data_IF_710738355056
#
_entry.id   IF_710738355056
#
_cell.length_a   1.000
_cell.length_b   1.000
_cell.length_c   1.000
_cell.angle_alpha   90.00
_cell.angle_beta   90.00
_cell.angle_gamma   90.00
#
_symmetry.space_group_name_H-M   'P 1'
#
loop_
_entity.id
_entity.type
_entity.pdbx_description
1 polymer ?
#
# COMPACT_ATOMS: atom_id res chain seq x y z
N UNK A 1 -10.11 11.40 -5.26
CA UNK A 1 -8.50 10.96 -5.44
C UNK A 1 -7.74 10.12 -5.72
N UNK A 2 -7.48 9.79 -7.15
CA UNK A 2 -7.67 8.33 -7.89
C UNK A 2 -5.61 8.48 -7.36
N UNK A 3 -5.53 6.68 -6.96
CA UNK A 3 -3.92 6.53 -6.73
C UNK A 3 -3.77 5.33 -7.67
N UNK A 4 -2.98 5.87 -8.88
CA UNK A 4 -2.20 4.90 -10.01
C UNK A 4 -1.40 4.31 -9.33
N UNK A 5 0.01 4.60 -8.58
CA UNK A 5 0.85 3.99 -8.25
C UNK A 5 1.81 4.25 -6.82
N UNK A 6 2.01 3.61 -5.97
CA UNK A 6 3.04 4.10 -5.29
C UNK A 6 3.97 3.37 -4.61
N UNK A 7 5.72 4.36 -4.33
CA UNK A 7 6.73 3.41 -4.45
C UNK A 7 6.92 3.66 -2.64
N UNK A 8 7.38 2.58 -1.82
CA UNK A 8 7.74 2.41 -0.74
C UNK A 8 9.00 1.82 -0.48
N UNK A 9 9.64 3.34 -0.13
CA UNK A 9 11.22 2.59 0.22
C UNK A 9 11.68 2.25 1.60
N UNK A 10 11.08 2.63 2.62
CA UNK A 10 10.83 2.02 3.85
C UNK A 10 9.73 1.90 4.65
N UNK A 11 8.58 1.33 5.05
CA UNK A 11 7.51 1.16 6.23
C UNK A 11 7.20 -0.26 6.45
N UNK A 12 7.37 -0.49 7.24
CA UNK A 12 6.99 -1.85 8.64
C UNK A 12 8.05 -2.79 7.83
N UNK A 13 7.71 -3.69 7.28
CA UNK A 13 8.37 -4.88 6.53
C UNK A 13 9.23 -4.64 5.48
N UNK A 14 8.08 -3.51 4.93
CA UNK A 14 9.00 -3.44 3.33
C UNK A 14 9.78 -2.63 3.01
N UNK A 15 10.55 -3.07 2.20
CA UNK A 15 12.15 -2.19 1.43
C UNK A 15 12.04 -2.39 0.45
N UNK A 16 11.57 -0.79 -0.64
CA UNK A 16 11.99 -0.90 -1.72
C UNK A 16 10.53 -1.71 -3.00
N UNK A 17 9.44 -1.16 -1.86
CA UNK A 17 8.29 -1.95 -2.42
C UNK A 17 7.13 -0.77 -3.64
N UNK A 18 7.20 -1.81 -5.00
CA UNK A 18 6.39 -0.95 -5.73
C UNK A 18 4.82 -1.62 -5.97
N UNK A 19 3.76 -0.67 -5.52
CA UNK A 19 2.33 -0.67 -5.43
C UNK A 19 1.74 -0.29 -6.58
N UNK A 20 0.81 -0.68 -7.76
CA UNK A 20 0.23 -0.32 -9.04
C UNK A 20 -1.14 -0.64 -8.77
N UNK A 21 -2.02 0.64 -8.93
CA UNK A 21 -3.12 0.62 -9.33
C UNK A 21 -4.06 0.48 -10.48
N UNK A 22 -5.25 -0.88 -10.46
CA UNK A 22 -6.08 -0.84 -11.74
C UNK A 22 -7.61 0.15 -11.59
N UNK A 23 -8.26 0.48 -12.88
CA UNK A 23 -8.98 1.14 -12.61
C UNK A 23 -11.00 0.06 -12.07
N UNK A 24 -10.93 0.79 -11.31
CA UNK A 24 -11.80 -0.57 -10.53
C UNK A 24 -11.31 -1.31 -9.01
N UNK A 25 -11.79 -2.60 -9.10
CA UNK A 25 -11.52 -2.94 -7.48
C UNK A 25 -10.04 -3.53 -7.92
N UNK A 26 -9.10 -3.76 -6.71
CA UNK A 26 -7.78 -3.59 -6.47
C UNK A 26 -7.81 -4.81 -5.25
N UNK A 27 -7.89 -6.28 -5.54
CA UNK A 27 -7.97 -7.10 -4.13
C UNK A 27 -6.35 -7.18 -4.00
N UNK A 28 -6.39 -7.30 -2.19
CA UNK A 28 -5.41 -7.79 -2.06
C UNK A 28 -5.54 -9.06 -0.88
N UNK A 29 -5.31 -10.13 -1.76
CA UNK A 29 -5.32 -11.24 -0.68
C UNK A 29 -3.72 -11.96 -1.00
N UNK A 30 -3.76 -11.71 0.80
CA UNK A 30 -2.10 -12.27 0.65
C UNK A 30 -2.56 -13.23 2.64
N UNK A 31 -0.95 -13.58 2.64
CA UNK A 31 -0.71 -14.27 3.89
C UNK A 31 -0.78 -13.38 4.85
N UNK A 32 -1.21 -13.72 5.98
CA UNK A 32 -1.29 -12.71 7.55
C UNK A 32 -0.07 -12.13 7.99
N UNK A 33 0.54 -10.96 8.29
CA UNK A 33 1.85 -10.43 7.90
C UNK A 33 2.39 -10.18 6.85
N UNK A 34 1.82 -10.66 5.92
CA UNK A 34 2.44 -9.68 4.59
C UNK A 34 1.99 -8.26 4.73
N UNK A 35 1.37 -7.26 5.33
CA UNK A 35 1.09 -6.44 5.62
C UNK A 35 -0.06 -5.61 4.85
N UNK A 36 -1.06 -6.02 4.87
CA UNK A 36 -2.25 -5.46 4.26
C UNK A 36 -2.53 -4.20 5.23
N UNK A 37 -2.65 -4.50 6.33
CA UNK A 37 -3.05 -3.76 7.43
C UNK A 37 -1.93 -2.43 7.32
N UNK A 38 -0.48 -2.84 7.53
CA UNK A 38 0.55 -1.76 6.73
C UNK A 38 0.54 -0.95 5.69
N UNK A 39 -0.54 -1.44 4.65
CA UNK A 39 -0.59 -0.67 3.80
C UNK A 39 -1.90 0.67 3.77
N UNK A 40 -2.86 0.03 4.42
CA UNK A 40 -3.64 0.78 5.09
C UNK A 40 -4.04 1.91 5.66
N UNK A 41 -2.75 1.62 6.57
CA UNK A 41 -2.08 2.75 7.36
C UNK A 41 -1.11 3.54 6.62
N UNK A 42 -0.42 2.97 5.92
CA UNK A 42 0.82 3.77 4.92
C UNK A 42 0.07 5.05 4.18
N UNK A 43 -1.57 4.56 3.63
CA UNK A 43 -2.25 5.71 3.19
C UNK A 43 -2.73 6.66 3.89
N UNK A 44 -3.39 6.11 5.10
CA UNK A 44 -3.64 6.71 6.19
C UNK A 44 -2.79 8.02 6.08
N UNK A 45 -1.41 7.65 6.64
CA UNK A 45 -0.42 8.81 6.94
C UNK A 45 0.26 9.21 5.99
N UNK A 46 0.05 8.90 4.37
CA UNK A 46 0.79 9.84 3.34
C UNK A 46 -0.11 10.68 3.31
N UNK A 47 -1.62 10.84 3.89
CA UNK A 47 -2.54 11.73 3.16
C UNK A 47 -2.99 12.58 4.41
N UNK A 48 -2.59 12.13 5.52
CA UNK A 48 -3.29 12.97 6.82
C UNK A 48 -2.19 13.09 7.89
N UNK A 49 -1.34 12.36 7.80
CA UNK A 49 -0.31 12.32 9.07
C UNK A 49 -0.68 11.56 9.80
#
# INVERSE_FOLDING_TARGET
MIIQSCHIAQFGKWKEKNFDFSEGLNPFLWENGEGKTTLMHFFHILFYG
#
